data_IF_918203357033
#
_entry.id   IF_918203357033
#
_cell.length_a   1.000
_cell.length_b   1.000
_cell.length_c   1.000
_cell.angle_alpha   90.00
_cell.angle_beta   90.00
_cell.angle_gamma   90.00
#
_symmetry.space_group_name_H-M   'P 1'
#
loop_
_entity.id
_entity.type
_entity.pdbx_description
1 polymer ?
#
# COMPACT_ATOMS: atom_id res chain seq x y z
N UNK A 1 -10.06 -12.47 -12.63
CA UNK A 1 -8.79 -11.58 -13.03
C UNK A 1 -8.67 -12.16 -14.64
N UNK A 2 -8.23 -11.98 -15.48
CA UNK A 2 -7.62 -12.19 -16.63
C UNK A 2 -6.71 -13.38 -16.83
N UNK A 3 -6.81 -13.69 -18.32
CA UNK A 3 -5.36 -15.23 -18.23
C UNK A 3 -4.37 -14.38 -18.32
N UNK A 4 -3.21 -15.28 -18.59
CA UNK A 4 -2.14 -14.96 -19.04
C UNK A 4 -2.28 -14.32 -20.82
N UNK A 5 -1.85 -13.76 -21.90
CA UNK A 5 -1.22 -13.65 -22.88
C UNK A 5 -2.69 -12.97 -23.57
N UNK A 6 -3.79 -12.53 -22.50
CA UNK A 6 -4.73 -11.61 -23.63
C UNK A 6 -3.78 -10.37 -23.62
N UNK A 7 -4.38 -9.55 -24.96
CA UNK A 7 -4.18 -8.39 -25.52
C UNK A 7 -4.07 -7.38 -23.95
N UNK A 8 -2.86 -6.12 -24.08
CA UNK A 8 -2.39 -5.55 -22.94
C UNK A 8 -4.13 -4.49 -23.99
N UNK A 9 -4.03 -3.57 -22.26
CA UNK A 9 -4.79 -2.24 -22.62
C UNK A 9 -3.78 -0.97 -22.07
N UNK A 10 -3.77 -0.31 -23.64
CA UNK A 10 -2.50 0.92 -23.61
C UNK A 10 -3.32 2.06 -22.01
N UNK A 11 -2.92 2.03 -21.00
CA UNK A 11 -3.28 3.23 -20.17
C UNK A 11 -2.00 4.30 -20.11
N UNK A 12 -2.53 5.66 -20.20
CA UNK A 12 -1.75 7.21 -19.86
C UNK A 12 -0.97 7.34 -18.78
N UNK A 13 0.24 6.94 -18.41
CA UNK A 13 0.96 7.10 -17.12
C UNK A 13 0.93 9.23 -16.83
N UNK A 14 0.60 9.31 -15.69
CA UNK A 14 0.51 10.76 -15.07
C UNK A 14 1.85 11.45 -15.40
N UNK A 15 3.06 10.76 -15.70
CA UNK A 15 4.03 11.01 -15.74
C UNK A 15 5.25 10.24 -17.13
N UNK A 16 6.12 10.87 -17.91
CA UNK A 16 6.43 10.10 -19.43
C UNK A 16 7.40 9.08 -18.31
N UNK A 17 7.70 7.88 -18.83
CA UNK A 17 8.89 7.21 -18.36
C UNK A 17 10.49 8.08 -19.07
N UNK A 18 11.82 7.86 -18.32
CA UNK A 18 12.76 8.24 -18.79
C UNK A 18 13.56 8.31 -20.56
N UNK A 19 12.49 6.98 -21.05
CA UNK A 19 12.73 6.75 -22.61
C UNK A 19 11.14 7.77 -23.23
N UNK A 20 10.90 8.62 -22.86
CA UNK A 20 9.72 9.57 -23.15
C UNK A 20 8.10 8.96 -23.41
N UNK A 21 7.93 7.68 -23.19
CA UNK A 21 7.08 7.02 -23.28
C UNK A 21 6.06 7.33 -22.36
N UNK A 22 4.55 7.74 -22.77
CA UNK A 22 3.61 8.35 -22.35
C UNK A 22 2.61 7.67 -21.44
N UNK A 23 2.79 6.23 -22.97
CA UNK A 23 1.82 5.04 -21.97
C UNK A 23 2.36 3.80 -21.84
N UNK A 24 1.70 2.88 -21.18
CA UNK A 24 2.05 1.43 -20.89
C UNK A 24 0.70 0.90 -20.89
N UNK A 25 1.42 -0.29 -21.52
CA UNK A 25 0.47 -1.72 -21.72
C UNK A 25 0.05 -2.35 -20.22
N UNK A 26 -1.39 -2.34 -19.57
CA UNK A 26 -1.66 -2.69 -18.59
C UNK A 26 -2.64 -4.35 -19.29
N UNK A 27 -2.45 -5.18 -17.63
CA UNK A 27 -3.83 -5.94 -18.33
C UNK A 27 -5.26 -5.09 -18.11
N UNK A 28 -6.14 -5.85 -19.22
CA UNK A 28 -7.28 -5.36 -19.32
C UNK A 28 -8.25 -5.32 -18.35
N UNK A 29 -8.27 -5.89 -17.27
CA UNK A 29 -9.52 -5.85 -16.03
C UNK A 29 -8.52 -5.42 -15.03
N UNK A 30 -7.57 -4.52 -14.73
CA UNK A 30 -7.31 -3.58 -13.95
C UNK A 30 -6.73 -2.22 -14.45
N UNK A 31 -6.80 -2.12 -15.75
CA UNK A 31 -6.46 -1.06 -16.75
C UNK A 31 -7.72 0.09 -16.26
N UNK A 32 -8.85 0.07 -15.89
CA UNK A 32 -9.41 1.35 -15.30
C UNK A 32 -8.86 1.68 -13.80
N UNK A 33 -8.33 1.07 -13.03
CA UNK A 33 -7.83 1.53 -11.83
C UNK A 33 -6.55 2.05 -11.86
N UNK A 34 -5.91 1.22 -12.73
CA UNK A 34 -4.58 2.17 -13.14
C UNK A 34 -4.33 3.54 -14.06
N UNK A 35 -5.34 3.73 -14.84
CA UNK A 35 -5.82 4.91 -15.33
C UNK A 35 -6.61 6.08 -14.47
N UNK A 36 -7.08 5.37 -13.68
CA UNK A 36 -7.80 6.14 -12.71
C UNK A 36 -6.85 6.60 -11.53
N UNK A 37 -5.63 5.86 -11.20
CA UNK A 37 -4.64 6.41 -10.03
C UNK A 37 -3.59 7.46 -11.03
N UNK A 38 -3.07 6.87 -12.28
CA UNK A 38 -2.54 8.27 -13.12
C UNK A 38 -2.78 9.09 -13.61
N UNK A 39 -4.85 9.05 -13.52
CA UNK A 39 -5.27 10.75 -13.74
C UNK A 39 -5.64 11.73 -12.42
N UNK A 40 -5.26 11.08 -11.57
CA UNK A 40 -5.06 11.42 -10.13
C UNK A 40 -3.91 11.89 -10.04
N UNK A 41 -2.64 11.91 -10.44
CA UNK A 41 -1.06 12.36 -10.09
C UNK A 41 -0.79 11.09 -9.91
N UNK A 42 -1.27 9.63 -9.12
CA UNK A 42 -0.46 8.78 -8.80
C UNK A 42 0.51 8.35 -9.61
N UNK A 43 1.66 8.26 -9.90
CA UNK A 43 2.40 7.18 -10.99
C UNK A 43 2.53 6.00 -10.60
N UNK A 44 2.00 4.94 -10.82
CA UNK A 44 2.22 3.65 -11.42
C UNK A 44 3.24 2.95 -11.80
N UNK A 45 4.55 2.28 -10.83
CA UNK A 45 5.48 2.17 -11.79
C UNK A 45 5.33 0.79 -12.39
N UNK A 46 4.63 -0.19 -11.28
CA UNK A 46 4.43 -1.40 -12.27
C UNK A 46 3.11 -1.99 -11.89
N UNK A 47 2.62 -2.96 -12.66
CA UNK A 47 1.55 -3.47 -12.22
C UNK A 47 1.00 -4.78 -12.73
N UNK A 48 0.60 -5.70 -11.97
CA UNK A 48 -0.39 -6.85 -12.63
C UNK A 48 -1.31 -7.68 -11.96
N UNK A 49 -2.57 -8.12 -12.46
CA UNK A 49 -3.80 -8.34 -11.89
C UNK A 49 -3.66 -10.17 -10.78
N UNK A 50 -2.54 -10.06 -11.34
CA UNK A 50 -1.51 -11.70 -10.88
C UNK A 50 -2.30 -13.02 -11.53
N UNK A 51 -3.33 -12.52 -12.68
CA UNK A 51 -3.87 -13.72 -13.37
C UNK A 51 -4.73 -14.91 -13.02
N UNK A 52 -4.82 -15.02 -11.47
CA UNK A 52 -5.71 -15.58 -10.75
C UNK A 52 -4.45 -16.64 -10.17
N UNK A 53 -3.57 -16.71 -10.35
CA UNK A 53 -2.13 -17.03 -9.52
C UNK A 53 -2.04 -16.73 -8.58
N UNK A 54 -1.76 -15.50 -8.39
CA UNK A 54 -1.41 -14.63 -7.44
C UNK A 54 -2.38 -13.41 -7.06
N UNK A 55 -2.27 -12.66 -6.08
CA UNK A 55 -2.85 -11.74 -5.49
C UNK A 55 -2.20 -10.41 -6.92
N UNK A 56 -3.22 -9.70 -7.29
CA UNK A 56 -2.65 -8.45 -8.08
C UNK A 56 -1.74 -7.74 -7.32
N UNK A 57 -1.07 -6.61 -7.59
CA UNK A 57 -0.43 -5.59 -7.45
C UNK A 57 0.04 -4.46 -8.38
N UNK A 58 -0.05 -3.19 -7.62
CA UNK A 58 0.24 -2.04 -8.32
C UNK A 58 0.90 -1.15 -7.49
N UNK A 59 2.32 -1.02 -8.00
CA UNK A 59 3.30 -0.23 -7.17
C UNK A 59 3.24 1.00 -7.65
N UNK A 60 3.61 2.05 -6.41
CA UNK A 60 3.12 3.63 -6.92
C UNK A 60 4.42 4.40 -6.71
N UNK A 61 4.89 5.37 -7.35
CA UNK A 61 6.19 5.84 -7.46
C UNK A 61 6.21 6.61 -5.74
N UNK A 62 5.56 6.67 -5.18
CA UNK A 62 5.59 7.05 -3.67
C UNK A 62 6.06 6.13 -2.63
N UNK A 63 6.52 4.88 -3.03
CA UNK A 63 6.55 3.52 -2.59
C UNK A 63 5.84 3.16 -1.92
N UNK A 64 4.23 3.09 -1.89
CA UNK A 64 3.12 2.48 -1.75
C UNK A 64 2.76 1.35 -2.37
N UNK A 65 2.54 -0.18 -2.32
CA UNK A 65 1.93 -1.16 -3.05
C UNK A 65 0.45 -1.14 -2.45
N UNK A 66 -0.44 -1.10 -3.89
CA UNK A 66 -2.21 -1.40 -3.91
C UNK A 66 -2.00 -3.18 -3.94
N UNK A 67 -2.51 -3.80 -2.66
CA UNK A 67 -2.62 -5.17 -3.23
C UNK A 67 -4.29 -5.38 -3.89
N UNK A 68 -4.10 -5.91 -4.98
CA UNK A 68 -5.54 -7.01 -5.39
C UNK A 68 -6.28 -7.97 -4.88
N UNK A 69 -7.07 -8.03 -4.26
CA UNK A 69 -7.38 -9.41 -3.71
C UNK A 69 -9.22 -9.11 -3.24
N UNK A 70 -9.84 -10.75 -3.08
CA UNK A 70 -11.18 -10.85 -3.17
C UNK A 70 -11.40 -10.42 -1.51
N UNK A 71 -12.72 -9.59 -1.48
CA UNK A 71 -13.14 -8.99 -0.43
C UNK A 71 -12.75 -10.22 1.33
N UNK A 72 -13.34 -11.45 0.80
CA UNK A 72 -13.27 -12.53 1.30
C UNK A 72 -12.05 -12.72 2.02
N UNK A 73 -10.54 -12.63 1.21
CA UNK A 73 -9.55 -13.06 1.00
C UNK A 73 -8.81 -11.90 2.41
N UNK A 74 -9.32 -10.73 1.72
CA UNK A 74 -8.78 -9.23 2.77
C UNK A 74 -9.68 -9.11 4.44
N UNK A 75 -10.93 -9.92 4.39
CA UNK A 75 -10.88 -10.19 5.68
C UNK A 75 -10.91 -10.87 6.56
N UNK A 76 -10.24 -12.29 5.77
CA UNK A 76 -9.42 -13.47 6.41
C UNK A 76 -8.15 -12.93 6.85
N UNK A 77 -7.61 -12.20 6.21
CA UNK A 77 -6.13 -11.41 6.22
C UNK A 77 -6.32 -10.47 7.71
N UNK A 78 -7.42 -9.27 7.93
CA UNK A 78 -7.75 -8.52 8.70
C UNK A 78 -8.15 -9.63 9.97
N UNK A 79 -9.10 -10.57 9.74
CA UNK A 79 -9.07 -11.81 11.14
C UNK A 79 -7.87 -12.22 11.80
N UNK A 80 -6.41 -12.71 10.95
CA UNK A 80 -5.59 -13.37 11.60
C UNK A 80 -4.52 -11.88 11.99
N UNK A 81 -4.72 -10.96 11.77
CA UNK A 81 -4.26 -9.81 12.00
C UNK A 81 -4.58 -9.43 13.63
N UNK A 82 -3.23 -10.03 14.95
CA UNK A 82 -3.96 -9.76 15.86
C UNK A 82 -3.59 -8.58 16.11
N UNK A 83 -5.20 -7.85 16.30
CA UNK A 83 -4.95 -6.52 16.64
C UNK A 83 -4.52 -6.53 18.09
N UNK A 84 -3.13 -5.35 18.71
CA UNK A 84 -3.05 -5.72 19.88
C UNK A 84 -4.08 -4.89 20.63
N UNK A 85 -3.84 -5.09 21.93
CA UNK A 85 -4.94 -4.65 22.94
C UNK A 85 -4.19 -3.06 23.48
N UNK A 86 -5.24 -2.10 23.61
CA UNK A 86 -4.89 -0.69 24.63
C UNK A 86 -3.81 -0.88 25.50
N UNK A 87 -3.63 -2.09 26.42
CA UNK A 87 -2.64 -2.57 27.58
C UNK A 87 -1.72 -2.85 26.53
N UNK A 88 -1.58 -3.96 25.67
CA UNK A 88 -0.16 -4.41 24.88
C UNK A 88 0.59 -3.00 24.73
N UNK A 89 -0.69 -2.28 23.67
CA UNK A 89 0.14 -1.15 23.24
C UNK A 89 1.02 -0.16 24.58
N UNK A 90 0.32 -0.02 25.19
CA UNK A 90 0.84 0.72 26.15
C UNK A 90 2.36 -0.16 26.71
N UNK A 91 2.33 -1.04 26.92
CA UNK A 91 3.44 -2.29 27.58
C UNK A 91 4.53 -1.86 26.81
N UNK A 92 4.12 -2.03 25.11
CA UNK A 92 5.55 -2.01 24.41
C UNK A 92 6.14 -0.68 24.29
N UNK A 93 5.55 0.47 24.34
CA UNK A 93 5.47 1.82 24.54
C UNK A 93 6.61 2.28 26.09
N UNK A 94 5.78 1.40 27.15
CA UNK A 94 6.71 1.35 28.57
C UNK A 94 8.10 0.86 28.27
N UNK A 95 7.61 -0.61 27.57
CA UNK A 95 8.98 -1.13 27.76
C UNK A 95 9.79 -0.62 26.96
N UNK A 96 9.73 -0.39 25.77
CA UNK A 96 11.17 0.72 24.57
C UNK A 96 11.62 1.59 25.44
N UNK A 97 11.03 2.15 26.48
CA UNK A 97 11.63 3.37 27.07
C UNK A 97 11.16 4.44 26.74
N UNK A 98 9.99 4.75 26.00
CA UNK A 98 9.28 5.65 25.55
C UNK A 98 8.60 6.76 26.65
N UNK A 99 8.48 5.81 28.14
CA UNK A 99 7.69 6.60 29.00
C UNK A 99 7.81 8.44 29.48
N UNK A 100 9.39 9.24 29.25
CA UNK A 100 9.99 10.27 29.24
C UNK A 100 9.50 11.47 27.55
N UNK A 101 9.29 10.55 26.46
CA UNK A 101 9.19 11.51 25.54
C UNK A 101 7.62 12.09 25.33
N UNK A 102 6.59 10.72 25.97
CA UNK A 102 5.28 11.00 26.05
C UNK A 102 4.44 12.29 26.78
N UNK A 103 5.28 11.91 28.25
CA UNK A 103 4.51 12.77 28.87
C UNK A 103 5.15 14.32 28.82
N UNK A 104 6.36 14.00 28.80
CA UNK A 104 7.14 15.89 28.52
C UNK A 104 5.96 16.82 27.49
N UNK A 105 6.22 16.24 26.10
CA UNK A 105 5.14 16.85 25.22
C UNK A 105 3.87 16.59 24.78
N UNK A 106 2.77 16.11 25.82
CA UNK A 106 1.21 16.42 25.75
C UNK A 106 0.12 15.76 24.62
N UNK A 107 1.47 15.01 24.23
CA UNK A 107 0.86 14.11 22.80
C UNK A 107 -0.24 13.16 23.15
N UNK A 108 -1.16 13.02 23.27
CA UNK A 108 -2.39 12.26 22.76
C UNK A 108 -1.85 10.94 22.37
N UNK A 109 -2.26 9.75 22.65
CA UNK A 109 -2.33 8.46 21.94
C UNK A 109 -2.38 8.09 20.53
N UNK A 110 -3.04 8.85 19.96
CA UNK A 110 -2.88 8.97 18.53
C UNK A 110 -1.93 9.54 17.68
N UNK A 111 -1.53 10.72 18.55
CA UNK A 111 0.37 10.71 17.88
C UNK A 111 1.27 10.02 18.34
N UNK A 112 1.83 9.35 18.95
CA UNK A 112 2.62 8.56 19.94
C UNK A 112 2.36 6.82 18.16
N UNK A 113 1.22 6.17 18.30
CA UNK A 113 1.37 5.63 17.08
C UNK A 113 1.91 5.82 15.70
N UNK A 114 2.10 7.46 15.03
CA UNK A 114 2.21 7.58 14.29
C UNK A 114 3.63 7.80 14.08
N UNK A 115 4.32 8.22 15.06
CA UNK A 115 5.85 8.31 15.62
C UNK A 115 6.72 6.99 15.76
N UNK A 116 5.73 5.99 15.98
CA UNK A 116 5.76 4.30 15.80
C UNK A 116 6.26 3.96 15.37
N UNK A 117 5.22 4.18 13.91
CA UNK A 117 5.23 3.55 12.18
C UNK A 117 6.60 4.64 11.58
N UNK A 118 7.12 5.06 11.76
CA UNK A 118 7.76 6.28 11.06
C UNK A 118 8.82 5.52 11.32
N UNK A 119 9.33 5.32 12.93
CA UNK A 119 10.80 4.89 13.23
C UNK A 119 11.07 3.10 12.90
N UNK A 120 10.11 2.21 12.56
CA UNK A 120 10.02 0.81 11.85
C UNK A 120 10.22 0.68 10.98
N UNK A 121 10.07 2.11 9.58
CA UNK A 121 10.46 2.13 8.37
C UNK A 121 11.90 3.02 8.21
N UNK A 122 12.44 2.90 9.19
CA UNK A 122 14.44 3.02 8.85
C UNK A 122 15.35 2.02 9.04
N UNK A 123 14.44 1.46 9.65
CA UNK A 123 15.95 0.06 10.07
C UNK A 123 16.05 -1.27 9.07
#
# INVERSE_FOLDING_TARGET
MCEWGIEATQVKLAKPKSDGRTHAPVDPCIADIVQSLNDSGLQTLACCCGHGETNGRISLEDGRELILMSFDEAQALDAKEKRLTDAEVRDIINADGCDKTLREFGLNLLSARLKFRLARRSA
#
